data_IF_919729836421
#
_entry.id   IF_919729836421
#
_cell.length_a   1.000
_cell.length_b   1.000
_cell.length_c   1.000
_cell.angle_alpha   90.00
_cell.angle_beta   90.00
_cell.angle_gamma   90.00
#
_symmetry.space_group_name_H-M   'P 1'
#
loop_
_entity.id
_entity.type
_entity.pdbx_description
1 polymer ?
#
# COMPACT_ATOMS: atom_id res chain seq x y z
N UNK A 1 -3.33 21.22 -16.83
CA UNK A 1 -4.64 22.32 -16.45
C UNK A 1 -4.57 22.41 -15.07
N UNK A 2 -5.07 24.03 -14.65
CA UNK A 2 -4.69 24.64 -13.10
C UNK A 2 -5.86 24.84 -12.69
N UNK A 3 -6.72 24.52 -11.86
CA UNK A 3 -7.91 25.40 -11.39
C UNK A 3 -7.45 26.35 -11.02
N UNK A 4 -8.41 27.56 -10.71
CA UNK A 4 -8.19 29.06 -10.45
C UNK A 4 -9.50 29.04 -9.84
N UNK A 5 -8.59 29.70 -8.33
CA UNK A 5 -9.32 29.73 -6.99
C UNK A 5 -10.41 31.21 -6.96
N UNK A 6 -11.69 30.43 -6.94
CA UNK A 6 -12.85 31.75 -6.71
C UNK A 6 -13.32 31.90 -5.67
N UNK A 7 -13.48 33.31 -5.17
CA UNK A 7 -13.59 33.40 -3.54
C UNK A 7 -13.45 32.32 -2.74
N UNK A 8 -11.96 31.69 -2.48
CA UNK A 8 -11.43 31.07 -1.62
C UNK A 8 -11.92 30.01 -1.83
N UNK A 9 -12.79 29.19 -3.02
CA UNK A 9 -12.92 27.73 -3.27
C UNK A 9 -12.32 27.51 -4.80
N UNK A 10 -11.68 26.28 -4.76
CA UNK A 10 -11.08 25.49 -5.76
C UNK A 10 -12.74 25.03 -6.77
N UNK A 11 -11.98 25.12 -7.92
CA UNK A 11 -13.39 24.04 -9.17
C UNK A 11 -13.28 22.66 -8.83
N UNK A 12 -14.75 22.50 -8.27
CA UNK A 12 -14.99 21.15 -8.18
C UNK A 12 -16.14 20.45 -9.93
N UNK A 13 -15.37 19.44 -9.80
CA UNK A 13 -15.90 19.02 -10.82
C UNK A 13 -16.74 17.51 -10.28
N UNK A 14 -17.71 17.40 -10.75
CA UNK A 14 -19.04 16.54 -10.03
C UNK A 14 -19.88 15.89 -11.37
N UNK A 15 -19.43 14.42 -10.93
CA UNK A 15 -20.33 13.62 -12.31
C UNK A 15 -21.54 12.92 -11.27
N UNK A 16 -21.92 11.90 -11.93
CA UNK A 16 -22.90 11.00 -10.96
C UNK A 16 -22.40 9.71 -11.07
N UNK A 17 -21.10 9.27 -10.68
CA UNK A 17 -21.22 8.33 -9.94
C UNK A 17 -21.62 7.74 -8.76
N UNK A 18 -22.01 6.41 -8.75
CA UNK A 18 -22.69 5.87 -7.43
C UNK A 18 -22.21 4.76 -6.97
N UNK A 19 -21.80 4.16 -5.76
CA UNK A 19 -21.04 3.23 -5.48
C UNK A 19 -21.80 1.86 -5.66
N UNK A 20 -22.82 1.87 -5.94
CA UNK A 20 -23.73 0.67 -6.14
C UNK A 20 -24.05 0.27 -7.48
N UNK A 21 -23.27 0.88 -8.61
CA UNK A 21 -23.32 1.04 -9.54
C UNK A 21 -21.35 1.14 -10.46
N UNK A 22 -20.77 0.23 -10.49
CA UNK A 22 -19.63 -0.09 -10.65
C UNK A 22 -19.22 0.59 -12.19
N UNK A 23 -20.30 0.08 -12.92
CA UNK A 23 -20.55 0.91 -14.76
C UNK A 23 -20.42 2.13 -14.61
N UNK A 24 -21.85 3.20 -13.58
CA UNK A 24 -21.58 4.20 -14.48
C UNK A 24 -20.38 5.10 -14.43
N UNK A 25 -20.70 6.84 -14.93
CA UNK A 25 -20.20 7.79 -14.37
C UNK A 25 -18.83 7.73 -15.53
N UNK A 26 -17.99 8.99 -15.29
CA UNK A 26 -16.84 8.66 -16.56
C UNK A 26 -15.97 8.89 -15.82
N UNK A 27 -14.67 8.65 -16.81
CA UNK A 27 -13.15 9.40 -16.35
C UNK A 27 -13.08 10.76 -16.52
N UNK A 28 -12.89 11.47 -15.53
CA UNK A 28 -12.49 12.83 -15.52
C UNK A 28 -11.49 13.20 -16.63
N UNK A 29 -10.10 12.69 -16.79
CA UNK A 29 -9.06 12.62 -17.59
C UNK A 29 -8.50 11.67 -17.99
N UNK A 30 -8.71 11.59 -18.99
CA UNK A 30 -8.12 10.71 -20.37
C UNK A 30 -6.81 10.96 -20.71
N UNK A 31 -5.37 10.37 -20.29
CA UNK A 31 -4.10 11.08 -21.03
C UNK A 31 -3.97 10.56 -22.06
N UNK A 32 -3.74 10.65 -23.62
CA UNK A 32 -3.08 9.96 -24.45
C UNK A 32 -1.86 9.53 -23.97
N UNK A 33 -1.70 8.47 -25.15
CA UNK A 33 -0.14 7.44 -24.77
C UNK A 33 0.76 8.31 -25.31
N UNK A 34 2.06 8.20 -24.78
CA UNK A 34 3.32 9.22 -25.44
C UNK A 34 3.19 10.76 -25.21
N UNK A 35 2.12 10.84 -23.99
CA UNK A 35 1.98 12.52 -23.85
C UNK A 35 3.12 12.67 -22.92
N UNK A 36 3.77 14.05 -23.24
CA UNK A 36 4.95 14.22 -22.29
C UNK A 36 4.53 16.15 -21.64
N UNK A 37 4.91 16.24 -20.57
CA UNK A 37 5.17 17.24 -19.79
C UNK A 37 3.97 18.10 -19.74
N UNK A 38 2.97 17.24 -18.65
CA UNK A 38 1.76 17.28 -18.57
C UNK A 38 1.60 17.60 -16.83
N UNK A 39 0.65 18.47 -17.10
CA UNK A 39 0.48 19.01 -15.35
C UNK A 39 -1.33 19.60 -15.04
N UNK A 40 -1.28 18.35 -13.58
CA UNK A 40 -2.69 18.73 -13.60
C UNK A 40 -2.53 19.59 -11.74
N UNK A 41 -3.56 20.53 -11.73
CA UNK A 41 -3.26 20.94 -10.18
C UNK A 41 -4.64 21.85 -9.76
N UNK A 42 -4.63 21.89 -8.41
CA UNK A 42 -5.81 22.63 -7.63
C UNK A 42 -6.99 22.56 -7.85
N UNK A 43 -7.49 21.33 -7.81
CA UNK A 43 -9.10 21.05 -8.01
C UNK A 43 -9.57 20.36 -7.07
N UNK A 44 -10.69 20.11 -7.23
CA UNK A 44 -11.77 18.99 -6.37
C UNK A 44 -12.52 17.50 -7.67
N UNK A 45 -12.95 16.74 -7.51
CA UNK A 45 -13.75 15.87 -8.18
C UNK A 45 -14.17 14.63 -7.19
N UNK A 46 -15.31 14.63 -7.69
CA UNK A 46 -16.99 14.06 -6.77
C UNK A 46 -17.39 13.16 -8.05
N UNK A 47 -17.70 12.13 -7.21
CA UNK A 47 -19.19 11.16 -7.78
C UNK A 47 -18.53 10.71 -9.86
N UNK A 48 -17.14 10.55 -9.56
CA UNK A 48 -16.87 10.19 -11.49
C UNK A 48 -16.55 8.98 -10.50
N UNK A 49 -16.32 8.02 -12.08
CA UNK A 49 -15.80 6.32 -12.01
C UNK A 49 -14.14 6.75 -11.82
N UNK A 50 -13.68 7.60 -12.49
CA UNK A 50 -12.17 7.51 -12.27
C UNK A 50 -11.87 8.96 -12.72
N UNK A 51 -10.44 9.58 -11.53
CA UNK A 51 -9.79 10.72 -11.86
C UNK A 51 -8.85 10.97 -12.81
N UNK A 52 -8.39 9.97 -13.00
CA UNK A 52 -7.16 10.03 -13.90
C UNK A 52 -6.78 8.75 -14.56
N UNK A 53 -6.69 8.37 -16.09
CA UNK A 53 -6.40 7.31 -16.46
C UNK A 53 -5.05 7.31 -17.68
N UNK A 54 -4.39 6.71 -17.59
CA UNK A 54 -3.17 6.78 -19.12
C UNK A 54 -4.35 5.98 -19.97
N UNK A 55 -4.25 6.48 -21.50
CA UNK A 55 -4.88 5.21 -22.38
C UNK A 55 -3.79 4.15 -22.75
N UNK A 56 -4.26 2.93 -22.80
CA UNK A 56 -3.51 1.78 -23.55
C UNK A 56 -2.58 2.44 -24.74
N UNK A 57 -1.50 2.12 -24.95
CA UNK A 57 -0.73 1.54 -23.82
C UNK A 57 -0.41 2.20 -22.48
N UNK A 58 -0.15 3.63 -22.70
CA UNK A 58 0.81 4.08 -21.76
C UNK A 58 1.71 5.03 -22.10
N UNK A 59 3.32 4.56 -21.37
CA UNK A 59 4.25 5.57 -22.20
C UNK A 59 3.91 7.24 -21.73
N UNK A 60 3.57 7.26 -20.87
CA UNK A 60 3.28 9.04 -20.46
C UNK A 60 4.67 9.65 -19.56
N UNK A 61 5.20 10.66 -19.64
CA UNK A 61 6.44 10.82 -18.84
C UNK A 61 6.33 12.17 -18.73
N UNK A 62 6.98 12.52 -17.74
CA UNK A 62 7.48 14.34 -17.40
C UNK A 62 6.11 15.04 -16.78
N UNK A 63 5.52 13.89 -15.46
CA UNK A 63 3.83 14.61 -15.59
C UNK A 63 3.68 15.02 -14.06
N UNK A 64 2.87 15.88 -13.95
CA UNK A 64 2.77 16.01 -12.58
C UNK A 64 0.91 16.11 -12.27
N UNK A 65 0.51 16.00 -10.77
CA UNK A 65 -0.52 16.06 -10.23
C UNK A 65 -0.47 16.57 -8.86
N UNK A 66 -1.13 17.61 -8.56
CA UNK A 66 -1.17 18.87 -7.50
C UNK A 66 -1.79 19.06 -6.87
N UNK A 67 -2.14 18.84 -6.05
CA UNK A 67 -3.62 19.31 -5.10
C UNK A 67 -4.71 19.04 -5.46
N UNK A 68 -4.82 17.93 -5.76
CA UNK A 68 -6.03 17.41 -6.32
C UNK A 68 -6.70 16.34 -5.47
N UNK A 69 -7.92 16.92 -4.98
CA UNK A 69 -9.11 15.92 -3.92
C UNK A 69 -9.93 15.38 -4.50
N UNK A 70 -10.76 14.07 -4.14
CA UNK A 70 -11.60 13.31 -4.97
C UNK A 70 -12.03 12.52 -3.87
N UNK A 71 -13.51 12.88 -3.99
CA UNK A 71 -14.58 12.07 -3.38
C UNK A 71 -15.53 11.60 -3.86
N UNK A 72 -15.69 10.06 -3.69
CA UNK A 72 -17.17 9.09 -4.08
C UNK A 72 -16.36 8.51 -5.76
N UNK A 73 -15.51 7.81 -5.82
CA UNK A 73 -14.63 7.22 -6.99
C UNK A 73 -14.80 5.57 -7.19
N UNK A 74 -14.93 5.07 -8.32
CA UNK A 74 -14.49 3.47 -8.46
C UNK A 74 -12.71 3.23 -7.86
N UNK A 75 -12.24 4.09 -9.28
CA UNK A 75 -10.79 4.08 -9.00
C UNK A 75 -10.16 5.36 -9.42
N UNK A 76 -9.39 5.91 -8.46
CA UNK A 76 -9.04 7.17 -8.54
C UNK A 76 -8.41 7.78 -9.54
N UNK A 77 -6.81 7.11 -9.16
CA UNK A 77 -5.68 7.38 -10.34
C UNK A 77 -5.09 5.70 -10.78
N UNK A 78 -5.15 6.12 -11.97
CA UNK A 78 -4.55 5.17 -12.67
C UNK A 78 -3.60 4.89 -13.55
N UNK A 79 -2.37 4.43 -13.53
CA UNK A 79 -1.23 4.69 -14.44
C UNK A 79 -1.17 3.10 -15.12
N UNK A 80 -0.96 3.08 -16.07
CA UNK A 80 -0.16 2.23 -17.37
C UNK A 80 0.63 2.71 -17.83
N UNK A 81 1.98 1.63 -17.55
CA UNK A 81 3.09 1.83 -17.80
C UNK A 81 3.15 1.91 -19.66
N UNK A 82 2.89 0.49 -20.39
CA UNK A 82 3.05 0.36 -21.76
C UNK A 82 4.30 0.52 -21.75
N UNK A 83 5.41 -0.90 -21.05
CA UNK A 83 6.54 -1.21 -21.14
C UNK A 83 6.36 -2.43 -21.74
N UNK A 84 7.93 -2.64 -22.16
CA UNK A 84 7.92 -3.92 -23.06
C UNK A 84 9.17 -4.43 -22.66
N UNK A 85 9.34 -6.50 -22.29
CA UNK A 85 10.34 -6.86 -21.74
C UNK A 85 11.58 -6.28 -22.51
N UNK A 86 11.53 -6.41 -23.97
CA UNK A 86 12.60 -6.09 -24.38
C UNK A 86 13.14 -4.17 -24.81
N UNK A 87 11.87 -3.57 -24.54
CA UNK A 87 12.01 -2.18 -24.09
C UNK A 87 11.17 -1.66 -22.60
N UNK A 88 11.79 -1.53 -21.51
CA UNK A 88 11.52 -0.98 -20.16
C UNK A 88 11.51 0.18 -20.12
N UNK A 89 12.18 0.85 -20.91
CA UNK A 89 12.39 2.64 -20.85
C UNK A 89 11.17 2.96 -21.45
N UNK A 90 10.41 2.42 -22.20
CA UNK A 90 9.36 3.22 -22.67
C UNK A 90 8.00 3.35 -21.73
N UNK A 91 8.28 2.75 -20.97
CA UNK A 91 7.28 2.72 -19.85
C UNK A 91 7.06 4.31 -19.48
N UNK A 92 5.61 4.35 -18.64
CA UNK A 92 4.69 5.32 -18.05
C UNK A 92 6.10 5.92 -16.82
N UNK A 93 6.91 7.08 -16.70
CA UNK A 93 7.79 7.48 -16.06
C UNK A 93 8.29 8.99 -15.44
N UNK A 94 9.07 9.67 -14.78
CA UNK A 94 9.33 10.91 -14.43
C UNK A 94 8.06 11.60 -13.89
N UNK A 95 7.20 10.75 -12.96
CA UNK A 95 6.17 11.43 -12.91
C UNK A 95 5.85 12.34 -11.15
N UNK A 96 5.26 12.88 -10.52
CA UNK A 96 4.92 13.25 -9.23
C UNK A 96 3.77 13.42 -8.82
N UNK A 97 3.05 12.87 -8.17
CA UNK A 97 1.73 12.83 -7.59
C UNK A 97 2.48 13.60 -5.92
N UNK A 98 1.58 14.95 -5.88
CA UNK A 98 1.76 15.24 -4.27
C UNK A 98 0.56 15.90 -3.83
N UNK A 99 0.02 16.07 -2.47
CA UNK A 99 -0.86 16.51 -1.90
C UNK A 99 -2.49 16.48 -2.51
N UNK A 100 -2.68 15.11 -2.71
CA UNK A 100 -4.04 14.40 -3.32
C UNK A 100 -4.45 13.22 -2.45
N UNK A 101 -5.64 14.08 -1.91
CA UNK A 101 -6.41 12.80 -1.15
C UNK A 101 -7.52 12.23 -1.58
N UNK A 102 -8.07 11.14 -1.55
CA UNK A 102 -8.58 10.31 -2.36
C UNK A 102 -9.82 9.74 -1.17
N UNK A 103 -11.06 10.47 -0.96
CA UNK A 103 -11.26 9.61 -0.11
C UNK A 103 -12.86 8.80 -1.02
N UNK A 104 -13.63 7.72 -0.09
CA UNK A 104 -14.65 6.69 -0.56
C UNK A 104 -14.45 6.59 -1.42
N UNK A 105 -13.43 5.20 -1.72
CA UNK A 105 -13.55 4.71 -3.16
C UNK A 105 -13.67 2.84 -3.06
N UNK A 106 -13.92 2.65 -3.99
CA UNK A 106 -14.83 1.40 -4.03
C UNK A 106 -13.93 0.50 -4.14
N UNK A 107 -12.59 0.71 -5.23
CA UNK A 107 -11.52 -0.28 -5.98
C UNK A 107 -10.00 0.13 -5.60
N UNK A 108 -9.63 1.20 -5.88
CA UNK A 108 -8.51 2.28 -5.85
C UNK A 108 -8.43 3.46 -5.65
N UNK A 109 -7.16 3.85 -4.46
CA UNK A 109 -6.97 5.15 -4.85
C UNK A 109 -6.21 5.27 -5.92
N UNK A 110 -5.12 4.85 -5.55
CA UNK A 110 -4.04 4.93 -6.70
C UNK A 110 -3.71 3.58 -6.96
N UNK A 111 -3.04 3.62 -8.90
CA UNK A 111 -2.54 2.27 -9.55
C UNK A 111 -1.70 2.20 -10.27
N UNK A 112 -0.51 1.65 -10.13
CA UNK A 112 0.29 1.71 -11.16
C UNK A 112 0.33 0.31 -11.67
N UNK A 113 0.72 0.15 -13.03
CA UNK A 113 0.78 -1.43 -13.48
C UNK A 113 1.38 -1.62 -15.07
N UNK A 114 1.85 -2.36 -15.48
CA UNK A 114 2.20 -2.47 -16.92
C UNK A 114 3.17 -1.62 -17.11
N UNK A 115 4.36 -1.65 -16.34
CA UNK A 115 5.80 -0.97 -16.61
C UNK A 115 6.09 0.23 -15.85
N UNK A 116 5.32 0.90 -14.96
CA UNK A 116 5.53 2.43 -14.17
C UNK A 116 6.83 2.40 -13.66
N UNK A 117 7.64 3.64 -13.78
CA UNK A 117 8.94 2.83 -13.10
C UNK A 117 9.10 5.19 -12.98
N UNK A 118 10.56 5.60 -11.61
CA UNK A 118 10.50 6.69 -11.33
C UNK A 118 9.53 7.34 -11.09
N UNK A 119 8.41 7.14 -10.32
CA UNK A 119 7.46 7.59 -9.82
C UNK A 119 7.44 8.13 -8.18
N UNK A 120 7.20 9.21 -7.74
CA UNK A 120 6.68 9.99 -6.55
C UNK A 120 5.39 9.87 -6.33
N UNK A 121 4.76 9.50 -5.19
CA UNK A 121 3.68 10.05 -4.58
C UNK A 121 4.45 10.72 -2.84
N UNK A 122 3.59 12.07 -2.92
CA UNK A 122 4.41 12.58 -2.08
C UNK A 122 2.81 13.46 -1.09
N UNK A 123 2.85 13.01 0.21
CA UNK A 123 1.98 13.30 0.90
C UNK A 123 0.40 13.27 0.45
N UNK A 124 0.42 12.36 0.83
CA UNK A 124 -0.85 12.04 -0.30
C UNK A 124 -2.00 10.53 0.55
N UNK A 125 -3.56 10.98 0.99
CA UNK A 125 -4.01 9.89 1.29
C UNK A 125 -4.86 9.49 0.48
N UNK A 126 -5.15 7.90 0.66
CA UNK A 126 -6.24 7.05 -0.07
C UNK A 126 -6.97 6.18 1.56
N UNK A 127 -8.03 6.96 1.37
CA UNK A 127 -8.92 6.45 2.66
C UNK A 127 -10.40 5.25 1.63
N UNK A 128 -10.69 4.40 1.71
CA UNK A 128 -11.60 3.50 1.49
C UNK A 128 -12.60 3.96 1.76
N UNK A 129 -13.19 4.42 2.99
CA UNK A 129 -14.54 4.74 3.82
C UNK A 129 -15.08 3.47 4.56
N UNK A 130 -14.22 2.29 5.05
CA UNK A 130 -14.38 1.12 5.53
C UNK A 130 -15.37 0.55 5.18
N UNK A 131 -16.35 -0.24 6.12
CA UNK A 131 -17.81 -1.26 6.04
C UNK A 131 -18.75 -0.58 5.33
N UNK A 132 -18.89 0.78 5.43
CA UNK A 132 -20.06 1.87 4.85
C UNK A 132 -20.03 1.67 3.00
N UNK A 133 -18.38 1.33 2.84
CA UNK A 133 -17.94 1.98 0.91
C UNK A 133 -17.57 0.75 0.67
N UNK A 134 -17.66 -0.41 1.03
CA UNK A 134 -17.61 -1.52 0.77
C UNK A 134 -18.45 -2.69 0.17
N UNK A 135 -18.58 -2.24 -1.48
CA UNK A 135 -19.30 -2.77 -2.46
C UNK A 135 -18.48 -3.78 -3.28
N UNK A 136 -17.70 -3.62 -3.86
CA UNK A 136 -16.53 -4.62 -4.28
C UNK A 136 -15.24 -5.34 -4.09
N UNK A 137 -14.96 -6.34 -4.59
CA UNK A 137 -13.44 -7.23 -4.09
C UNK A 137 -12.46 -5.65 -4.69
N UNK A 138 -11.12 -6.56 -4.08
CA UNK A 138 -10.30 -5.02 -4.05
C UNK A 138 -10.26 -3.95 -3.82
N UNK A 139 -10.60 -3.30 -2.76
CA UNK A 139 -10.23 -2.10 -2.11
C UNK A 139 -8.86 -2.13 -1.92
N UNK A 140 -7.80 -0.90 -2.56
CA UNK A 140 -6.42 -0.94 -2.26
C UNK A 140 -5.91 0.27 -2.15
N UNK A 141 -5.46 0.96 -1.13
CA UNK A 141 -5.08 2.36 -1.02
C UNK A 141 -4.01 2.93 -2.20
N UNK A 142 -2.28 2.32 -1.86
CA UNK A 142 -2.09 2.23 -3.25
C UNK A 142 -1.26 1.08 -3.84
N UNK A 143 -1.61 0.39 -5.11
CA UNK A 143 -1.52 -0.71 -5.65
C UNK A 143 -0.37 -1.00 -7.31
N UNK A 144 0.30 -1.46 -6.96
CA UNK A 144 1.80 -1.97 -8.08
C UNK A 144 1.61 -2.92 -8.41
N UNK A 145 1.61 -3.41 -9.34
CA UNK A 145 1.27 -4.74 -9.90
C UNK A 145 1.94 -4.79 -11.28
N UNK A 146 2.85 -4.35 -11.69
CA UNK A 146 3.95 -4.37 -12.74
C UNK A 146 2.91 -5.34 -14.32
N UNK A 147 3.79 -6.13 -14.75
CA UNK A 147 2.75 -6.75 -15.77
C UNK A 147 2.92 -7.95 -15.26
N UNK A 148 1.43 -8.56 -16.43
CA UNK A 148 1.48 -10.00 -16.04
C UNK A 148 2.98 -10.93 -15.87
N UNK A 149 2.43 -12.05 -15.20
CA UNK A 149 3.36 -13.06 -14.87
C UNK A 149 4.05 -13.62 -15.76
N UNK A 150 5.24 -13.85 -16.02
CA UNK A 150 6.30 -14.09 -16.64
C UNK A 150 6.26 -12.95 -18.33
N UNK A 151 6.28 -11.67 -17.91
CA UNK A 151 6.17 -11.17 -18.83
C UNK A 151 7.44 -10.08 -19.00
N UNK A 152 7.67 -10.70 -17.81
CA UNK A 152 9.36 -9.70 -17.16
C UNK A 152 9.01 -7.93 -17.59
N UNK A 153 7.81 -7.39 -17.35
CA UNK A 153 7.76 -6.25 -17.60
C UNK A 153 7.29 -5.42 -15.64
N UNK A 154 7.73 -5.28 -14.99
CA UNK A 154 7.95 -4.48 -14.04
C UNK A 154 7.66 -3.38 -13.76
N UNK A 155 6.83 -2.99 -12.59
CA UNK A 155 6.54 -2.03 -12.38
C UNK A 155 8.05 -1.01 -10.98
N UNK A 156 8.84 -0.23 -10.95
CA UNK A 156 9.95 0.04 -10.29
C UNK A 156 10.60 1.27 -9.76
N UNK A 157 11.34 1.99 -8.63
CA UNK A 157 11.49 2.80 -8.09
C UNK A 157 10.52 4.00 -8.15
N UNK A 158 9.53 3.27 -7.73
CA UNK A 158 8.38 4.28 -6.99
C UNK A 158 8.52 4.39 -5.53
N UNK A 159 8.29 5.94 -5.08
CA UNK A 159 8.64 6.19 -3.67
C UNK A 159 7.54 6.88 -3.05
N UNK A 160 6.96 6.34 -2.24
CA UNK A 160 6.12 6.85 -1.18
C UNK A 160 6.63 7.84 -0.12
N UNK A 161 5.73 8.57 -0.27
CA UNK A 161 6.84 9.53 0.69
C UNK A 161 5.55 10.17 1.95
N UNK A 162 5.60 10.91 3.50
CA UNK A 162 4.47 10.76 3.71
C UNK A 162 2.93 10.23 3.94
N UNK A 163 2.54 9.34 3.17
CA UNK A 163 1.19 8.57 2.33
C UNK A 163 0.61 8.07 3.54
N UNK A 164 -1.04 8.13 3.48
CA UNK A 164 -1.77 7.47 4.36
C UNK A 164 -2.74 6.18 3.57
N UNK A 165 -2.43 5.55 4.08
CA UNK A 165 -3.33 4.49 3.22
C UNK A 165 -4.56 3.40 4.44
N UNK A 166 -5.75 3.65 4.23
CA UNK A 166 -6.50 3.58 5.51
C UNK A 166 -8.20 2.95 4.89
N UNK A 167 -8.60 2.41 6.10
CA UNK A 167 -9.89 2.03 5.86
C UNK A 167 -10.33 0.72 4.36
N UNK A 168 -9.42 0.27 4.00
CA UNK A 168 -9.83 -0.94 3.03
C UNK A 168 -10.54 -2.04 3.42
N UNK A 169 -11.98 -1.88 3.31
CA UNK A 169 -12.45 -3.19 3.78
C UNK A 169 -13.02 -4.58 3.13
N UNK A 170 -12.47 -5.65 3.02
CA UNK A 170 -13.20 -6.67 2.10
C UNK A 170 -13.04 -7.86 3.44
N UNK A 171 -14.45 -8.60 3.59
CA UNK A 171 -14.78 -9.12 4.77
C UNK A 171 -15.24 -11.16 4.12
N UNK A 172 -15.30 -11.50 2.52
CA UNK A 172 -15.86 -12.60 1.93
C UNK A 172 -14.53 -12.95 2.26
N UNK A 173 -15.25 -14.10 3.30
CA UNK A 173 -13.90 -15.38 3.24
C UNK A 173 -13.83 -16.68 2.69
N UNK A 174 -14.73 -17.02 1.48
CA UNK A 174 -13.92 -17.87 0.94
C UNK A 174 -13.55 -18.22 -0.08
N UNK A 175 -13.10 -16.84 -0.63
CA UNK A 175 -12.41 -16.44 -2.11
C UNK A 175 -11.30 -15.60 -1.65
N UNK A 176 -10.20 -15.33 -3.17
CA UNK A 176 -8.64 -14.73 -2.86
C UNK A 176 -9.43 -13.56 -1.98
N UNK A 177 -8.80 -13.13 -1.20
CA UNK A 177 -9.36 -11.80 -0.72
C UNK A 177 -7.96 -10.81 -0.39
N UNK A 178 -8.41 -9.77 -0.63
CA UNK A 178 -7.68 -8.28 -0.35
C UNK A 178 -8.15 -6.80 -0.03
N UNK A 179 -7.83 -6.32 0.84
CA UNK A 179 -7.85 -5.41 1.68
C UNK A 179 -6.92 -4.73 2.15
N UNK A 180 -5.85 -4.51 1.76
CA UNK A 180 -4.67 -3.67 1.74
C UNK A 180 -4.02 -2.35 1.51
N UNK A 181 -3.68 -1.66 2.13
CA UNK A 181 -3.12 -0.31 2.21
C UNK A 181 -2.56 -0.39 1.27
N UNK A 182 -1.18 -0.31 0.99
CA UNK A 182 0.04 -0.38 0.13
C UNK A 182 0.22 -1.95 0.18
N UNK A 183 -0.20 -2.34 -1.40
CA UNK A 183 -0.07 -3.67 -1.99
C UNK A 183 0.62 -3.46 -3.01
N UNK A 184 1.88 -4.42 -3.69
CA UNK A 184 2.65 -4.47 -4.62
C UNK A 184 2.90 -6.51 -5.08
N UNK A 185 2.71 -6.64 -5.97
CA UNK A 185 2.83 -7.65 -6.91
C UNK A 185 4.20 -8.58 -6.30
N UNK A 186 4.21 -9.26 -7.30
CA UNK A 186 5.83 -10.01 -7.94
C UNK A 186 6.62 -9.52 -8.88
N UNK A 187 5.92 -8.67 -9.47
CA UNK A 187 6.10 -7.97 -10.63
C UNK A 187 6.63 -6.53 -10.41
N UNK A 188 6.85 -6.21 -9.11
CA UNK A 188 7.32 -4.61 -8.64
C UNK A 188 9.21 -5.10 -8.33
N UNK A 189 9.83 -4.00 -7.84
CA UNK A 189 10.70 -4.34 -7.13
C UNK A 189 11.61 -2.78 -6.61
N UNK A 190 12.32 -2.58 -5.85
CA UNK A 190 12.68 -1.21 -5.32
C UNK A 190 11.78 -0.50 -4.97
N UNK A 191 10.61 -0.95 -4.22
CA UNK A 191 9.61 0.35 -3.84
C UNK A 191 10.10 1.10 -2.18
N UNK A 192 9.75 2.31 -2.63
CA UNK A 192 10.60 2.90 -0.93
C UNK A 192 9.45 3.81 -0.49
N UNK A 193 9.01 3.29 0.90
CA UNK A 193 8.13 3.92 1.66
C UNK A 193 8.51 4.88 2.57
N UNK A 194 8.51 6.57 2.91
CA UNK A 194 9.06 6.97 3.42
C UNK A 194 8.43 7.87 4.80
N UNK A 195 8.08 7.41 5.72
CA UNK A 195 6.89 8.29 6.58
C UNK A 195 5.82 7.95 5.90
N UNK A 196 5.49 6.68 5.52
CA UNK A 196 4.08 6.01 5.10
C UNK A 196 3.18 5.46 6.49
N UNK A 197 1.93 6.00 6.39
CA UNK A 197 1.30 5.37 7.49
C UNK A 197 -0.06 4.31 7.27
N UNK A 198 -0.11 3.48 7.32
CA UNK A 198 -1.46 1.81 7.37
C UNK A 198 -2.72 2.21 8.55
N UNK A 199 -3.58 2.31 8.40
CA UNK A 199 -4.83 1.53 9.12
C UNK A 199 -6.19 1.20 9.06
N UNK A 200 -6.66 0.50 9.89
CA UNK A 200 -8.05 0.08 9.86
C UNK A 200 -8.22 -0.91 8.41
N UNK A 201 -7.10 -1.38 7.56
CA UNK A 201 -7.38 -2.15 6.68
C UNK A 201 -7.55 -3.71 7.07
N UNK A 202 -8.84 -4.06 6.22
CA UNK A 202 -9.13 -5.72 6.81
C UNK A 202 -8.16 -6.61 6.58
N UNK A 203 -6.91 -6.73 5.68
CA UNK A 203 -5.93 -7.47 5.18
C UNK A 203 -4.56 -6.79 5.75
N UNK A 204 -3.69 -6.57 5.06
CA UNK A 204 -2.36 -5.97 4.84
C UNK A 204 -2.83 -4.15 5.34
N UNK A 205 -1.78 -3.94 6.35
CA UNK A 205 -0.96 -2.55 6.46
C UNK A 205 -0.38 -2.25 5.00
N UNK A 206 0.39 -3.50 4.69
CA UNK A 206 0.95 -3.35 3.91
C UNK A 206 1.11 -4.99 3.13
N UNK A 207 0.91 -5.38 1.98
CA UNK A 207 1.09 -6.69 1.50
C UNK A 207 1.83 -6.11 -0.02
N UNK A 208 3.35 -6.22 0.47
CA UNK A 208 4.26 -6.27 -0.26
C UNK A 208 5.07 -7.51 -1.05
N UNK A 209 4.88 -7.89 -2.12
CA UNK A 209 5.50 -8.98 -2.94
C UNK A 209 6.77 -8.06 -3.54
N UNK A 210 7.06 -7.01 -3.85
CA UNK A 210 8.23 -6.64 -4.88
C UNK A 210 9.22 -7.11 -4.20
N UNK A 211 10.57 -7.36 -4.91
CA UNK A 211 11.65 -7.95 -4.53
C UNK A 211 12.29 -6.40 -3.92
N UNK A 212 13.20 -6.37 -2.72
CA UNK A 212 13.53 -5.52 -1.82
C UNK A 212 13.05 -4.47 -1.25
N UNK A 213 11.61 -4.03 -0.46
CA UNK A 213 11.26 -3.22 -0.42
C UNK A 213 11.55 -2.09 1.13
N UNK A 214 12.03 -0.97 0.51
CA UNK A 214 12.68 -0.21 2.13
C UNK A 214 11.75 0.61 2.77
N UNK A 215 11.27 0.28 3.72
CA UNK A 215 10.72 1.29 4.52
C UNK A 215 11.19 2.06 5.85
N UNK A 216 11.08 3.34 5.78
CA UNK A 216 11.55 3.98 6.32
C UNK A 216 10.88 4.89 7.59
N UNK A 217 10.39 5.00 8.86
CA UNK A 217 9.74 5.84 9.78
C UNK A 217 7.92 5.20 9.25
N UNK A 218 8.03 4.13 8.97
CA UNK A 218 6.74 4.12 8.49
C UNK A 218 5.54 3.60 9.80
N UNK A 219 4.53 3.68 10.04
CA UNK A 219 3.25 3.03 11.00
C UNK A 219 2.26 2.27 10.23
N UNK A 220 2.42 1.36 10.69
CA UNK A 220 1.08 -0.06 10.49
C UNK A 220 0.69 -0.08 11.96
N UNK A 221 -0.75 0.00 12.20
CA UNK A 221 -1.76 -0.07 13.17
C UNK A 221 -3.24 -0.40 13.13
N UNK A 222 -3.43 -1.51 13.66
CA UNK A 222 -4.70 -1.60 13.58
C UNK A 222 -5.03 -2.49 12.33
N UNK A 223 -3.97 -2.95 11.42
CA UNK A 223 -4.77 -3.36 10.37
C UNK A 223 -4.40 -4.99 10.72
N UNK A 224 -5.18 -6.18 10.03
CA UNK A 224 -4.95 -7.53 10.19
C UNK A 224 -3.59 -7.83 10.25
N UNK A 225 -2.86 -7.64 9.34
CA UNK A 225 -1.44 -7.97 9.26
C UNK A 225 -0.93 -6.67 8.97
N UNK A 226 -0.38 -5.77 10.13
CA UNK A 226 0.60 -4.50 10.02
C UNK A 226 1.49 -4.47 8.64
N UNK A 227 2.62 -5.50 8.47
CA UNK A 227 3.58 -5.84 7.61
C UNK A 227 2.85 -7.35 7.45
N UNK A 228 3.29 -7.15 6.03
CA UNK A 228 3.22 -8.37 5.12
C UNK A 228 4.23 -8.97 4.14
N UNK A 229 5.04 -9.25 4.31
CA UNK A 229 6.05 -9.39 3.15
C UNK A 229 6.53 -11.12 2.49
N UNK A 230 6.69 -11.04 0.83
CA UNK A 230 7.01 -12.02 1.00
C UNK A 230 8.07 -12.51 -0.19
N UNK A 231 8.87 -11.35 -0.53
CA UNK A 231 10.23 -11.03 -0.68
C UNK A 231 11.41 -11.83 -0.16
N UNK A 232 12.59 -13.09 -0.71
CA UNK A 232 13.18 -13.68 -0.61
C UNK A 232 14.53 -12.81 0.05
N UNK A 233 15.20 -13.12 -0.98
CA UNK A 233 16.86 -12.09 -0.55
C UNK A 233 16.88 -11.18 -1.67
N UNK A 234 17.43 -9.85 -1.07
CA UNK A 234 17.90 -9.50 -0.25
C UNK A 234 16.70 -8.97 1.02
N UNK A 235 15.26 -8.96 0.65
CA UNK A 235 14.14 -9.24 1.73
C UNK A 235 13.59 -7.68 1.77
N UNK A 236 12.92 -7.51 3.07
CA UNK A 236 12.46 -6.33 3.19
C UNK A 236 13.08 -6.00 4.58
N UNK A 237 13.48 -4.27 4.00
CA UNK A 237 14.30 -3.74 4.78
C UNK A 237 13.34 -2.39 6.03
N UNK A 238 13.10 -2.71 7.42
CA UNK A 238 12.23 -1.69 8.11
C UNK A 238 13.40 -1.33 8.82
N UNK A 239 13.18 0.75 8.86
CA UNK A 239 14.10 1.27 9.71
C UNK A 239 13.37 2.27 10.11
N UNK A 240 13.61 2.12 11.32
CA UNK A 240 12.37 3.29 11.88
C UNK A 240 11.13 3.24 12.35
N UNK A 241 10.45 1.84 11.76
CA UNK A 241 9.20 1.51 12.05
C UNK A 241 8.47 1.12 13.61
N UNK A 242 7.14 1.22 13.12
CA UNK A 242 6.34 1.12 14.66
C UNK A 242 5.48 -0.41 13.68
N UNK A 243 5.11 -1.16 14.71
CA UNK A 243 3.63 -2.01 14.41
C UNK A 243 3.04 -1.98 15.70
N UNK A 244 1.90 -1.81 15.71
CA UNK A 244 1.09 -1.63 16.82
C UNK A 244 -0.65 -2.83 16.31
N UNK A 245 -0.88 -3.01 17.84
CA UNK A 245 -2.21 -3.65 17.42
C UNK A 245 -2.88 -3.80 16.11
N UNK A 246 -2.31 -5.17 15.97
CA UNK A 246 -3.02 -5.53 14.53
C UNK A 246 -4.69 -6.72 14.67
N UNK A 247 -5.62 -6.33 14.08
CA UNK A 247 -6.59 -6.27 14.64
C UNK A 247 -7.46 -7.26 13.31
N UNK A 248 -8.14 -8.92 14.03
CA UNK A 248 -8.61 -9.49 13.10
C UNK A 248 -10.16 -8.61 12.57
N UNK A 249 -10.47 -8.04 11.62
CA UNK A 249 -11.52 -7.69 10.84
C UNK A 249 -12.32 -9.05 9.99
N UNK A 250 -11.77 -9.39 9.61
CA UNK A 250 -12.47 -10.68 8.77
C UNK A 250 -11.66 -11.12 8.02
N UNK A 251 -11.82 -12.35 6.81
CA UNK A 251 -10.79 -13.12 5.91
C UNK A 251 -10.41 -14.39 6.88
N UNK A 252 -9.70 -14.60 5.83
CA UNK A 252 -8.86 -16.09 6.34
C UNK A 252 -7.21 -15.67 7.26
N UNK A 253 -7.12 -16.75 7.67
CA UNK A 253 -5.83 -16.40 8.85
C UNK A 253 -6.10 -15.45 9.84
N UNK A 254 -4.77 -15.40 10.93
CA UNK A 254 -4.79 -14.46 11.61
C UNK A 254 -4.12 -13.37 11.45
N UNK A 255 -4.29 -12.56 12.94
CA UNK A 255 -3.66 -11.25 12.84
C UNK A 255 -2.32 -11.31 13.54
N UNK A 256 -1.02 -10.47 12.87
CA UNK A 256 -0.06 -10.53 13.27
C UNK A 256 0.66 -8.87 12.87
N UNK A 257 1.67 -8.72 13.73
CA UNK A 257 2.60 -7.01 13.91
C UNK A 257 2.94 -7.24 12.38
N UNK A 258 4.03 -8.32 12.20
CA UNK A 258 4.82 -8.72 10.93
C UNK A 258 4.31 -10.27 10.53
N UNK A 259 4.07 -10.33 9.53
CA UNK A 259 3.79 -11.58 8.80
C UNK A 259 5.26 -11.97 7.40
N UNK A 260 5.71 -12.96 7.52
CA UNK A 260 6.81 -13.03 6.15
C UNK A 260 7.07 -14.54 5.86
N UNK A 261 7.21 -14.74 4.55
CA UNK A 261 7.62 -16.03 3.66
C UNK A 261 9.59 -15.87 3.32
N UNK A 262 9.53 -14.63 3.77
CA UNK A 262 11.29 -14.56 3.20
C UNK A 262 12.03 -14.01 3.78
N UNK A 263 13.07 -12.88 4.04
CA UNK A 263 14.17 -12.29 5.11
C UNK A 263 13.74 -10.62 5.06
N UNK A 264 13.70 -10.60 6.13
CA UNK A 264 13.70 -9.31 6.94
C UNK A 264 14.72 -9.08 7.75
N UNK A 265 14.74 -7.64 7.53
CA UNK A 265 15.90 -7.08 8.25
C UNK A 265 15.16 -5.71 8.93
N UNK A 266 15.19 -5.80 10.03
CA UNK A 266 14.74 -4.99 11.01
C UNK A 266 15.81 -3.78 12.13
N UNK A 267 15.38 -2.25 11.91
CA UNK A 267 16.22 -2.04 12.49
C UNK A 267 16.02 -0.58 13.38
N UNK A 268 16.09 -0.24 14.38
CA UNK A 268 15.62 0.56 14.94
C UNK A 268 14.22 0.65 15.34
N UNK A 269 13.48 -0.60 15.19
CA UNK A 269 11.65 -0.17 14.99
C UNK A 269 11.03 -0.76 16.65
N UNK A 270 9.61 -0.85 16.69
CA UNK A 270 8.96 -1.07 17.54
C UNK A 270 7.85 -1.81 17.48
N UNK A 271 7.74 -3.31 17.16
CA UNK A 271 6.33 -4.13 17.80
C UNK A 271 6.16 -4.56 18.88
N UNK A 272 4.93 -3.37 19.41
CA UNK A 272 4.09 -3.86 20.50
C UNK A 272 3.20 -3.73 20.16
N UNK A 273 1.82 -4.05 21.10
CA UNK A 273 0.95 -4.12 21.06
C UNK A 273 0.05 -5.34 20.85
N UNK A 274 0.51 -6.19 20.99
CA UNK A 274 0.08 -7.40 19.89
C UNK A 274 0.72 -8.66 20.69
N UNK A 275 -0.55 -9.54 20.67
CA UNK A 275 -0.01 -10.59 21.52
C UNK A 275 1.17 -12.08 19.95
N UNK A 276 1.26 -11.28 18.79
CA UNK A 276 1.71 -11.83 17.56
C UNK A 276 2.47 -10.87 16.76
N UNK A 277 3.74 -10.45 18.03
CA UNK A 277 4.30 -9.13 17.02
C UNK A 277 4.96 -10.00 15.46
N UNK A 278 6.00 -11.14 15.62
CA UNK A 278 6.40 -11.30 14.33
C UNK A 278 5.58 -12.78 14.18
N UNK A 279 5.83 -13.44 12.68
CA UNK A 279 5.25 -14.17 12.91
C UNK A 279 6.31 -14.42 11.12
N UNK A 280 6.90 -16.21 11.11
CA UNK A 280 7.48 -16.43 10.39
C UNK A 280 6.15 -17.64 9.60
N UNK A 281 5.53 -17.52 8.03
CA UNK A 281 4.72 -18.33 7.98
C UNK A 281 5.44 -19.59 7.15
N UNK A 282 4.55 -20.64 7.70
CA UNK A 282 5.45 -21.95 7.60
C UNK A 282 4.10 -22.83 6.42
N UNK A 283 2.99 -22.19 6.38
CA UNK A 283 2.34 -22.59 5.11
C UNK A 283 2.64 -22.93 3.18
N UNK A 284 2.76 -23.78 3.44
CA UNK A 284 3.31 -24.53 2.01
C UNK A 284 4.89 -23.89 1.43
N UNK A 285 5.11 -23.88 2.75
CA UNK A 285 6.92 -24.33 2.62
C UNK A 285 7.75 -24.96 2.24
N UNK A 286 9.04 -25.19 1.50
CA UNK A 286 9.98 -26.22 1.59
C UNK A 286 10.71 -26.31 2.59
N UNK A 287 11.53 -27.40 2.67
CA UNK A 287 12.69 -27.05 3.74
C UNK A 287 13.54 -25.86 3.29
N UNK A 288 13.96 -26.30 1.97
CA UNK A 288 14.61 -25.26 1.32
C UNK A 288 13.99 -23.75 1.29
N UNK A 289 12.92 -23.69 1.51
CA UNK A 289 12.40 -21.36 1.80
C UNK A 289 12.20 -21.80 3.36
N UNK A 290 12.41 -22.41 3.91
CA UNK A 290 12.34 -22.76 5.39
C UNK A 290 14.03 -22.35 6.12
N UNK A 291 14.51 -23.04 5.36
CA UNK A 291 16.43 -22.38 6.23
C UNK A 291 16.71 -21.06 5.47
N UNK A 292 15.72 -20.12 4.11
CA UNK A 292 16.05 -18.97 3.42
C UNK A 292 15.37 -18.13 4.58
N UNK A 293 14.50 -18.41 5.40
CA UNK A 293 13.40 -17.25 5.91
C UNK A 293 14.36 -17.00 7.06
N UNK A 294 13.84 -15.63 7.28
CA UNK A 294 14.85 -15.07 8.68
C UNK A 294 14.13 -13.63 9.14
N UNK A 295 14.48 -13.55 10.36
CA UNK A 295 13.92 -11.77 10.49
C UNK A 295 14.89 -11.58 11.55
N UNK A 296 15.74 -10.67 11.12
CA UNK A 296 16.27 -9.78 11.67
C UNK A 296 16.35 -8.77 12.66
N UNK A 297 16.37 -8.88 13.61
CA UNK A 297 16.15 -7.78 14.52
C UNK A 297 17.19 -7.00 15.40
N UNK A 298 17.62 -5.65 15.02
CA UNK A 298 18.57 -5.00 16.02
C UNK A 298 18.09 -3.93 16.35
N UNK A 299 18.29 -3.44 17.79
CA UNK A 299 18.02 -1.90 17.79
C UNK A 299 16.89 -1.58 18.42
N UNK A 300 15.74 -2.47 18.61
CA UNK A 300 14.60 -2.93 18.58
C UNK A 300 13.96 -2.87 19.61
N UNK A 301 12.65 -2.19 19.85
CA UNK A 301 11.63 -2.76 20.83
C UNK A 301 10.85 -3.97 20.26
N UNK A 302 10.42 -5.20 21.11
CA UNK A 302 9.42 -6.26 20.43
C UNK A 302 8.86 -6.59 22.11
N UNK A 303 7.47 -6.53 22.13
CA UNK A 303 6.71 -7.13 23.10
C UNK A 303 6.38 -8.26 22.56
N UNK A 304 6.37 -9.87 23.93
CA UNK A 304 6.11 -10.66 23.52
C UNK A 304 4.97 -10.82 24.62
N UNK A 305 3.88 -12.05 24.88
CA UNK A 305 3.31 -12.58 25.70
C UNK A 305 4.37 -13.36 26.76
N UNK A 306 3.60 -13.00 27.95
CA UNK A 306 4.96 -13.98 29.15
C UNK A 306 5.06 -15.42 28.79
N UNK A 307 6.35 -15.23 29.32
CA UNK A 307 7.03 -16.75 28.69
C UNK A 307 7.28 -17.31 27.51
N UNK A 308 7.02 -16.25 26.61
CA UNK A 308 7.37 -16.22 24.97
C UNK A 308 9.07 -15.57 24.28
N UNK A 309 9.61 -16.23 23.93
CA UNK A 309 10.45 -16.30 23.30
C UNK A 309 10.45 -16.26 21.74
N UNK A 310 11.37 -15.90 20.56
CA UNK A 310 11.50 -15.72 19.34
C UNK A 310 12.18 -17.05 19.12
N UNK A 311 12.09 -17.87 18.26
CA UNK A 311 13.00 -19.21 18.42
C UNK A 311 13.68 -19.21 17.25
N UNK A 312 14.89 -19.36 17.22
CA UNK A 312 16.19 -19.64 16.87
C UNK A 312 15.93 -21.21 15.74
N UNK A 313 16.36 -21.06 14.66
CA UNK A 313 17.41 -20.02 13.98
C UNK A 313 17.29 -18.89 13.35
N UNK A 314 15.67 -19.18 13.08
CA UNK A 314 15.12 -17.96 12.02
C UNK A 314 14.67 -16.54 12.39
N UNK A 315 15.30 -16.44 13.59
CA UNK A 315 15.01 -15.28 14.51
C UNK A 315 16.27 -14.82 14.94
N UNK A 316 17.37 -14.13 14.26
CA UNK A 316 18.38 -13.37 14.56
C UNK A 316 18.27 -12.07 15.62
N UNK A 317 18.75 -12.21 16.77
CA UNK A 317 18.36 -10.71 17.74
C UNK A 317 19.44 -9.87 18.36
N UNK A 318 19.32 -9.00 18.04
CA UNK A 318 20.62 -8.39 18.67
C UNK A 318 20.77 -6.79 19.29
N UNK A 319 20.93 -6.28 20.78
CA UNK A 319 20.80 -4.81 20.98
C UNK A 319 19.56 -4.42 21.07
N UNK A 320 18.26 -5.36 21.14
CA UNK A 320 17.04 -5.11 20.95
C UNK A 320 16.06 -5.60 22.46
N UNK A 321 15.61 -4.38 22.69
CA UNK A 321 14.94 -4.84 24.08
C UNK A 321 13.41 -5.48 23.62
N UNK A 322 13.75 -6.78 24.31
CA UNK A 322 12.39 -7.84 24.57
C UNK A 322 12.06 -7.51 25.92
N UNK A 323 10.72 -7.33 25.94
CA UNK A 323 9.43 -7.17 27.45
C UNK A 323 8.26 -7.60 27.10
N UNK A 324 7.93 -7.90 28.42
CA UNK A 324 6.38 -8.66 28.03
C UNK A 324 5.44 -7.74 28.02
N UNK A 325 4.91 -7.84 27.02
CA UNK A 325 3.32 -7.89 26.38
C UNK A 325 2.61 -6.81 27.68
N UNK A 326 2.84 -5.69 28.06
CA UNK A 326 1.49 -5.41 28.50
C UNK A 326 0.43 -5.83 28.75
N UNK A 327 -0.48 -6.60 29.90
CA UNK A 327 -1.47 -7.06 30.03
C UNK A 327 -2.67 -5.99 29.70
N UNK A 328 -2.56 -4.80 29.20
CA UNK A 328 -3.85 -4.32 28.86
C UNK A 328 -2.92 -3.22 27.55
N UNK A 329 -3.49 -3.81 26.11
CA UNK A 329 -2.70 -2.88 25.27
C UNK A 329 -3.48 -1.50 25.35
N UNK A 330 -3.39 -0.48 24.19
CA UNK A 330 -3.62 0.58 24.46
C UNK A 330 -5.76 0.50 24.46
N UNK A 331 -6.28 0.08 25.34
CA UNK A 331 -7.49 0.22 25.41
C UNK A 331 -7.57 1.94 25.12
N UNK A 332 -8.02 2.14 23.33
CA UNK A 332 -8.57 2.98 23.04
C UNK A 332 -10.24 3.65 23.62
N UNK A 333 -10.39 3.49 24.59
CA UNK A 333 -11.42 4.06 25.14
C UNK A 333 -12.21 5.65 24.55
N UNK A 334 -12.96 5.06 23.89
CA UNK A 334 -14.47 5.91 23.08
C UNK A 334 -14.22 6.87 22.15
N UNK A 335 -14.27 6.81 20.87
CA UNK A 335 -15.34 7.68 20.19
C UNK A 335 -16.32 6.38 19.44
N UNK A 336 -17.20 7.10 20.56
CA UNK A 336 -18.59 7.06 19.76
C UNK A 336 -19.57 7.89 18.76
#
# INVERSE_FOLDING_TARGET
MKGVNRNSKRPVFTGDWEKEDKASGFTLIQLASESKGWVFENFEVHKVRSVFETRTPGRVSEGKIVDVDVQETRDAFVFRGGAMAAKPEIGSHDIEIRDCDVKYYTKRGFRFRDGCYDIQVINCTADAGGKEWYVEAFPMSFNVIGGAKGTNVYDHDITFIDCVASNNWHINGDSYWNGDGFCAEGTAYNLTYIRCEAYGNTDGGWDDKSANPLLIGCIAKDNKKNYRFWSGAPGALLWNCVSGDPVKRGGNSDYVGLWTKGKIRIHNSSFVDSSKPLALNDWKVTPEQIANMNISVKNSLVELPEGKTLPAPNYTVSDTVIRPLNGEGLIADGVG
#
